data_IF_727814954129
#
_entry.id   IF_727814954129
#
_cell.length_a   1.000
_cell.length_b   1.000
_cell.length_c   1.000
_cell.angle_alpha   90.00
_cell.angle_beta   90.00
_cell.angle_gamma   90.00
#
_symmetry.space_group_name_H-M   'P 1'
#
loop_
_entity.id
_entity.type
_entity.pdbx_description
1 polymer ?
#
# COMPACT_ATOMS: atom_id res chain seq x y z
N UNK A 1 -16.69 18.36 -13.47
CA UNK A 1 -16.28 17.09 -12.70
C UNK A 1 -14.37 16.94 -12.81
N UNK A 2 -14.04 17.05 -11.83
CA UNK A 2 -12.65 16.82 -11.39
C UNK A 2 -12.79 15.14 -11.27
N UNK A 3 -11.66 14.71 -12.13
CA UNK A 3 -11.42 13.26 -12.33
C UNK A 3 -10.29 12.69 -11.28
N UNK A 4 -10.69 12.02 -10.75
CA UNK A 4 -10.11 12.12 -9.05
C UNK A 4 -8.81 10.65 -9.37
N UNK A 5 -8.12 10.64 -9.61
CA UNK A 5 -7.45 9.91 -10.05
C UNK A 5 -6.73 8.76 -9.42
N UNK A 6 -7.13 7.89 -8.64
CA UNK A 6 -6.95 7.47 -7.30
C UNK A 6 -5.83 6.33 -7.67
N UNK A 7 -4.98 6.57 -6.80
CA UNK A 7 -3.55 5.98 -6.82
C UNK A 7 -3.49 4.98 -6.40
N UNK A 8 -3.26 3.59 -7.20
CA UNK A 8 -3.65 2.24 -6.62
C UNK A 8 -2.04 1.90 -6.70
N UNK A 9 -1.10 2.12 -5.40
CA UNK A 9 0.19 1.83 -4.55
C UNK A 9 0.71 0.05 -4.89
N UNK A 10 -0.53 -0.64 -4.84
CA UNK A 10 -0.12 -1.85 -4.71
C UNK A 10 -1.01 -2.67 -5.99
N UNK A 11 -0.34 -3.96 -6.64
CA UNK A 11 -1.27 -4.41 -7.64
C UNK A 11 -2.00 -5.70 -6.93
N UNK A 12 -3.35 -5.94 -6.90
CA UNK A 12 -3.63 -6.87 -6.54
C UNK A 12 -3.39 -8.61 -7.92
N UNK A 13 -2.65 -8.21 -8.91
CA UNK A 13 -2.00 -9.10 -9.36
C UNK A 13 -0.80 -9.74 -9.00
N UNK A 14 0.57 -8.26 -8.45
CA UNK A 14 1.25 -8.55 -7.87
C UNK A 14 0.89 -9.36 -6.41
N UNK A 15 -0.08 -9.25 -5.53
CA UNK A 15 -0.48 -9.78 -4.31
C UNK A 15 -0.50 -11.32 -4.49
N UNK A 16 -1.58 -11.58 -5.76
CA UNK A 16 -2.12 -13.09 -5.56
C UNK A 16 -0.49 -13.89 -6.43
N UNK A 17 -0.45 -12.79 -6.88
CA UNK A 17 1.28 -13.95 -7.76
C UNK A 17 2.15 -14.20 -6.44
N UNK A 18 2.45 -13.04 -5.63
CA UNK A 18 3.28 -13.61 -4.36
C UNK A 18 2.54 -14.38 -3.30
N UNK A 19 1.23 -14.54 -3.44
CA UNK A 19 0.61 -15.40 -2.38
C UNK A 19 0.51 -16.62 -3.05
N UNK A 20 0.94 -16.66 -4.37
CA UNK A 20 1.10 -18.29 -4.81
C UNK A 20 2.01 -18.42 -5.19
N UNK A 21 3.32 -18.17 -4.97
CA UNK A 21 4.61 -18.28 -4.61
C UNK A 21 5.12 -18.27 -3.49
N UNK A 22 4.68 -17.70 -2.58
CA UNK A 22 4.51 -17.97 -1.21
C UNK A 22 3.97 -19.20 -0.61
N UNK A 23 3.38 -20.27 -1.22
CA UNK A 23 2.92 -21.32 -1.06
C UNK A 23 4.19 -22.56 -0.87
N UNK A 24 4.73 -22.16 -1.89
CA UNK A 24 6.26 -23.20 -2.62
C UNK A 24 7.41 -22.72 -1.77
N UNK A 25 7.37 -21.34 -1.92
CA UNK A 25 8.95 -20.52 -1.16
C UNK A 25 8.92 -20.36 0.04
N UNK A 26 8.98 -19.21 0.18
CA UNK A 26 8.08 -18.31 1.59
C UNK A 26 6.89 -18.14 1.66
N UNK A 27 6.27 -19.00 2.74
CA UNK A 27 4.27 -18.28 3.80
C UNK A 27 4.75 -16.72 3.78
N UNK A 28 3.52 -16.59 3.68
CA UNK A 28 3.08 -14.88 4.22
C UNK A 28 4.42 -13.68 3.42
N UNK A 29 5.29 -13.77 2.30
CA UNK A 29 5.51 -13.19 1.28
C UNK A 29 4.84 -11.91 1.06
N UNK A 30 4.17 -12.15 1.03
CA UNK A 30 2.83 -11.68 -0.26
C UNK A 30 1.86 -10.13 1.47
N UNK A 31 2.10 -11.00 2.80
CA UNK A 31 1.85 -9.91 4.08
C UNK A 31 2.80 -8.70 3.66
N UNK A 32 4.10 -9.26 3.30
CA UNK A 32 4.69 -7.92 3.40
C UNK A 32 4.96 -6.39 1.99
N UNK A 33 4.42 -7.28 1.25
CA UNK A 33 4.01 -6.09 0.30
C UNK A 33 2.75 -5.71 0.62
N UNK A 34 2.09 -6.42 0.98
CA UNK A 34 0.81 -5.84 1.51
C UNK A 34 0.59 -4.80 2.59
N UNK A 35 2.30 -4.66 3.08
CA UNK A 35 2.25 -4.15 4.27
C UNK A 35 2.46 -4.28 5.66
N UNK A 36 1.40 -5.64 5.84
CA UNK A 36 1.29 -6.34 7.19
C UNK A 36 2.67 -7.16 7.64
N UNK A 37 3.96 -6.43 7.63
CA UNK A 37 4.91 -7.22 8.00
C UNK A 37 5.07 -8.32 9.44
N UNK A 38 4.08 -7.64 10.32
CA UNK A 38 3.97 -8.46 11.91
C UNK A 38 3.03 -9.60 11.46
N UNK A 39 2.19 -9.90 10.43
CA UNK A 39 1.54 -11.03 9.99
C UNK A 39 2.26 -11.73 8.84
N UNK A 40 3.44 -11.15 8.17
CA UNK A 40 4.35 -11.80 7.30
C UNK A 40 5.39 -12.40 7.99
N UNK A 41 5.65 -11.89 9.36
CA UNK A 41 6.70 -12.21 10.22
C UNK A 41 6.03 -13.63 10.71
N UNK A 42 4.70 -13.73 11.66
CA UNK A 42 4.15 -14.71 11.99
C UNK A 42 3.66 -15.87 11.00
N UNK A 43 3.33 -15.61 9.57
CA UNK A 43 3.61 -16.74 8.76
C UNK A 43 5.32 -17.67 8.67
N UNK A 44 5.83 -16.88 8.34
CA UNK A 44 6.98 -17.62 7.92
C UNK A 44 7.32 -18.48 9.60
N UNK A 45 7.32 -17.72 10.64
CA UNK A 45 7.63 -18.32 12.21
C UNK A 45 6.53 -19.05 12.09
N UNK A 46 5.45 -19.33 11.61
CA UNK A 46 4.60 -20.59 11.81
C UNK A 46 5.24 -21.86 10.78
N UNK A 47 5.57 -20.69 9.80
CA UNK A 47 5.99 -22.05 8.21
C UNK A 47 7.58 -23.01 8.64
N UNK A 48 7.67 -22.56 9.70
CA UNK A 48 9.12 -23.73 10.32
C UNK A 48 8.54 -24.46 10.64
N UNK A 49 7.31 -24.80 11.82
CA UNK A 49 6.63 -25.66 12.55
C UNK A 49 5.75 -26.36 11.72
N UNK A 50 4.46 -25.66 10.67
CA UNK A 50 3.47 -26.17 10.37
C UNK A 50 3.14 -25.63 8.72
N UNK A 51 2.68 -26.64 8.40
CA UNK A 51 2.10 -26.83 7.02
C UNK A 51 1.10 -25.53 7.09
N UNK A 52 0.32 -24.95 8.15
CA UNK A 52 -0.65 -24.65 8.24
C UNK A 52 -0.36 -22.65 7.45
N UNK A 53 0.82 -22.63 7.51
CA UNK A 53 0.78 -21.06 6.72
C UNK A 53 1.17 -20.90 5.28
N UNK A 54 1.24 -22.34 4.51
CA UNK A 54 0.75 -22.75 3.52
C UNK A 54 -0.38 -22.96 2.91
N UNK A 55 -1.18 -23.68 3.68
CA UNK A 55 -2.53 -23.69 3.26
C UNK A 55 -3.46 -22.34 3.86
N UNK A 56 -3.07 -20.97 4.56
CA UNK A 56 -3.41 -20.00 4.70
C UNK A 56 -3.17 -19.43 3.66
N UNK A 57 -1.84 -19.44 3.23
CA UNK A 57 -1.31 -18.48 1.83
C UNK A 57 -1.99 -19.20 0.53
N UNK A 58 -2.49 -20.14 0.44
CA UNK A 58 -3.37 -21.04 -0.84
C UNK A 58 -5.06 -20.21 -0.79
N UNK A 59 -5.05 -20.55 0.27
CA UNK A 59 -6.78 -19.62 0.36
C UNK A 59 -6.86 -18.07 0.52
N UNK A 60 -5.37 -17.49 0.69
CA UNK A 60 -5.19 -16.47 0.59
C UNK A 60 -4.90 -16.00 -1.03
N UNK A 61 -4.14 -16.59 -1.56
CA UNK A 61 -3.79 -16.58 -2.90
C UNK A 61 -5.61 -16.84 -3.80
N UNK A 62 -6.05 -17.71 -3.08
CA UNK A 62 -7.84 -17.95 -4.13
C UNK A 62 -8.68 -16.72 -3.74
N UNK A 63 -8.53 -16.22 -2.12
CA UNK A 63 -9.29 -14.71 -1.92
C UNK A 63 -8.83 -13.75 -3.00
N UNK A 64 -7.59 -13.38 -3.26
CA UNK A 64 -7.22 -12.06 -4.03
C UNK A 64 -7.51 -12.76 -5.60
N UNK A 65 -8.04 -13.60 -5.93
CA UNK A 65 -8.47 -13.81 -6.99
C UNK A 65 -9.70 -13.08 -7.19
N UNK A 66 -10.71 -14.03 -6.57
CA UNK A 66 -12.05 -13.58 -6.31
C UNK A 66 -12.42 -12.09 -5.81
N UNK A 67 -11.20 -11.23 -4.94
CA UNK A 67 -11.33 -10.43 -4.67
C UNK A 67 -11.89 -9.05 -5.39
N UNK A 68 -12.51 -8.11 -5.72
CA UNK A 68 -12.28 -6.98 -6.90
C UNK A 68 -11.25 -6.26 -6.67
N UNK A 69 -10.53 -5.63 -7.52
CA UNK A 69 -9.70 -4.76 -7.76
C UNK A 69 -9.80 -3.36 -6.69
N UNK A 70 -11.42 -3.24 -6.81
CA UNK A 70 -12.09 -1.85 -6.06
C UNK A 70 -12.02 -2.59 -4.58
N UNK A 71 -12.17 -3.70 -4.27
CA UNK A 71 -12.20 -4.07 -2.81
C UNK A 71 -10.44 -4.01 -2.71
N UNK A 72 -10.14 -4.75 -3.02
CA UNK A 72 -8.58 -4.66 -2.43
C UNK A 72 -7.81 -3.55 -2.68
N UNK A 73 -8.20 -2.54 -3.54
CA UNK A 73 -8.21 -0.88 -3.11
C UNK A 73 -8.38 -0.47 -2.07
N UNK A 74 -9.84 -0.67 -1.46
CA UNK A 74 -10.31 -0.51 -0.04
C UNK A 74 -9.84 -0.87 0.89
N UNK A 75 -9.39 -2.34 0.64
CA UNK A 75 -8.47 -3.22 2.04
C UNK A 75 -6.89 -2.40 2.13
N UNK A 76 -6.23 -2.17 0.91
CA UNK A 76 -4.67 -2.39 0.98
C UNK A 76 -4.21 -0.75 0.47
N UNK A 77 -4.92 0.07 -0.60
CA UNK A 77 -4.63 1.40 -1.27
C UNK A 77 -4.97 2.07 -0.76
N UNK A 78 -6.37 2.29 -0.07
CA UNK A 78 -6.70 3.32 0.52
C UNK A 78 -6.29 4.13 1.74
N UNK A 79 -5.55 5.18 1.99
CA UNK A 79 -5.16 6.05 2.94
C UNK A 79 -6.38 6.58 3.17
N UNK A 80 -7.70 6.85 2.74
CA UNK A 80 -8.85 7.71 2.67
C UNK A 80 -9.83 6.65 2.80
N UNK A 81 -10.60 6.51 3.21
CA UNK A 81 -12.05 6.60 2.82
C UNK A 81 -13.07 5.31 4.30
N UNK A 82 -12.20 4.28 4.72
CA UNK A 82 -12.09 3.40 5.54
C UNK A 82 -12.06 3.94 7.23
N UNK A 83 -12.99 3.67 7.62
CA UNK A 83 -12.71 4.02 9.51
C UNK A 83 -12.19 3.14 10.50
N UNK A 84 -11.12 3.75 10.99
CA UNK A 84 -10.63 2.79 11.94
C UNK A 84 -10.94 1.50 13.06
N UNK A 85 -12.60 2.10 12.98
CA UNK A 85 -13.68 0.86 13.80
C UNK A 85 -14.06 0.39 12.98
N UNK A 86 -14.40 0.25 11.63
CA UNK A 86 -14.57 -1.46 11.18
C UNK A 86 -13.70 -1.49 10.03
N UNK A 87 -12.63 -1.36 10.14
CA UNK A 87 -11.65 -1.67 9.45
C UNK A 87 -10.63 -2.88 10.09
N UNK A 88 -10.55 -4.43 9.60
CA UNK A 88 -10.28 -5.14 10.15
C UNK A 88 -9.01 -5.26 10.71
N UNK A 89 -9.09 -6.15 12.02
CA UNK A 89 -7.75 -6.18 12.79
C UNK A 89 -6.49 -6.72 12.06
N UNK A 90 -6.62 -7.06 10.79
CA UNK A 90 -5.05 -7.15 10.09
C UNK A 90 -4.94 -5.99 9.59
N UNK A 91 -5.86 -5.30 9.12
CA UNK A 91 -5.43 -4.33 8.77
C UNK A 91 -3.77 -3.45 9.74
N UNK A 92 -3.40 -2.95 8.84
CA UNK A 92 -1.75 -1.96 8.87
C UNK A 92 -1.80 -1.34 10.37
N UNK A 93 -1.17 -1.60 11.50
CA UNK A 93 -1.60 -0.65 12.64
C UNK A 93 -0.40 0.38 11.92
N UNK A 94 0.69 0.72 11.10
CA UNK A 94 0.99 1.65 10.82
C UNK A 94 -0.12 3.05 10.59
N UNK A 95 -0.96 2.32 9.71
CA UNK A 95 -2.24 3.22 9.26
C UNK A 95 -3.03 3.87 10.52
N UNK A 96 -3.16 2.96 11.36
CA UNK A 96 -3.56 3.46 13.11
C UNK A 96 -2.47 4.92 13.54
N UNK A 97 -1.91 4.58 13.33
CA UNK A 97 -0.70 5.34 13.99
C UNK A 97 -0.86 6.74 13.43
N UNK A 98 -0.56 6.91 12.30
CA UNK A 98 -0.66 8.32 10.92
C UNK A 98 -1.49 8.86 11.74
N UNK A 99 -2.62 8.30 11.29
CA UNK A 99 -4.52 8.76 11.99
C UNK A 99 -3.93 9.38 13.25
N UNK A 100 -3.70 8.15 14.41
CA UNK A 100 -3.56 9.02 15.76
C UNK A 100 -2.37 10.17 15.92
N UNK A 101 -1.48 10.54 15.25
CA UNK A 101 -0.51 11.49 14.83
C UNK A 101 -1.53 13.43 14.39
N UNK A 102 -2.65 13.01 13.48
CA UNK A 102 -3.11 13.96 12.81
C UNK A 102 -2.15 14.07 11.90
N UNK A 103 -1.66 13.31 11.19
CA UNK A 103 -1.11 13.27 9.94
C UNK A 103 -2.58 12.83 8.57
N UNK A 104 -2.77 14.30 8.38
CA UNK A 104 -4.52 14.22 7.46
C UNK A 104 -3.68 13.49 6.05
N UNK A 105 -4.81 12.17 5.50
CA UNK A 105 -3.91 11.66 5.13
C UNK A 105 -4.41 11.88 3.55
N UNK A 106 -5.83 12.64 3.13
CA UNK A 106 -5.75 13.53 2.16
C UNK A 106 -4.73 14.49 1.80
N UNK A 107 -3.98 15.23 2.87
CA UNK A 107 -3.10 16.51 2.35
C UNK A 107 -1.57 15.16 2.01
N UNK A 108 -1.11 14.19 2.46
CA UNK A 108 -0.54 13.63 1.90
C UNK A 108 -0.69 12.71 0.65
N UNK A 109 -1.99 12.25 0.75
CA UNK A 109 -2.10 12.28 -1.13
C UNK A 109 -1.98 13.54 -2.29
N UNK A 110 -2.50 14.58 -2.03
CA UNK A 110 -2.81 15.27 -2.75
C UNK A 110 -0.75 16.17 -3.52
N UNK A 111 -0.05 15.58 -1.83
CA UNK A 111 1.53 15.81 -2.43
C UNK A 111 1.92 15.40 -2.82
N UNK A 112 1.44 13.90 -2.78
CA UNK A 112 2.28 12.98 -3.71
C UNK A 112 1.97 12.83 -5.56
N UNK A 113 0.20 13.50 -5.56
CA UNK A 113 0.09 13.52 -6.57
C UNK A 113 0.92 15.20 -7.81
N UNK A 114 1.04 16.17 -6.66
CA UNK A 114 1.27 17.54 -6.69
C UNK A 114 3.04 17.26 -7.19
N UNK A 115 3.54 16.62 -6.50
CA UNK A 115 4.73 15.60 -6.75
C UNK A 115 5.63 15.15 -8.37
N UNK A 116 4.13 14.44 -8.28
CA UNK A 116 3.71 13.22 -9.90
C UNK A 116 4.44 14.31 -11.31
N UNK A 117 3.45 15.46 -11.24
CA UNK A 117 2.90 16.56 -11.73
C UNK A 117 4.12 17.12 -12.12
N UNK A 118 5.09 17.68 -11.02
CA UNK A 118 6.08 18.45 -11.44
C UNK A 118 7.32 17.49 -12.19
N UNK A 119 6.90 15.95 -11.34
CA UNK A 119 8.20 15.26 -12.39
C UNK A 119 7.74 15.13 -13.67
N UNK A 120 6.38 14.87 -13.91
CA UNK A 120 6.67 15.06 -15.47
C UNK A 120 6.80 15.82 -16.27
N UNK A 121 6.64 17.50 -15.61
CA UNK A 121 7.03 18.47 -16.22
C UNK A 121 8.81 18.45 -16.58
N UNK A 122 9.20 17.94 -15.22
CA UNK A 122 10.64 17.87 -15.20
C UNK A 122 11.30 16.43 -16.70
N UNK A 123 10.45 15.63 -17.08
CA UNK A 123 10.90 14.41 -17.74
C UNK A 123 10.03 15.08 -19.18
N UNK A 124 9.34 15.90 -19.35
CA UNK A 124 9.05 16.79 -20.49
C UNK A 124 9.67 17.82 -21.43
N UNK A 125 11.39 18.03 -20.22
CA UNK A 125 12.07 19.28 -20.29
C UNK A 125 11.91 20.90 -19.85
N UNK A 126 10.78 20.78 -19.45
CA UNK A 126 9.35 22.07 -19.17
C UNK A 126 9.81 22.47 -17.86
N UNK A 127 10.62 22.06 -16.91
CA UNK A 127 11.12 22.58 -15.47
C UNK A 127 12.82 21.91 -15.98
N UNK A 128 13.63 22.87 -14.98
CA UNK A 128 15.23 22.26 -14.60
C UNK A 128 14.95 21.63 -13.19
N UNK A 129 16.05 20.53 -12.95
CA UNK A 129 15.96 19.78 -11.83
C UNK A 129 16.41 20.66 -10.69
N UNK A 130 16.85 22.23 -10.70
CA UNK A 130 17.00 23.22 -9.63
C UNK A 130 15.76 23.83 -9.46
N UNK A 131 15.01 24.06 -10.40
CA UNK A 131 13.33 24.41 -9.99
C UNK A 131 12.38 23.22 -9.11
N UNK A 132 12.38 22.18 -9.27
CA UNK A 132 12.43 20.86 -9.17
C UNK A 132 12.59 20.79 -8.11
N UNK A 133 14.45 20.22 -7.24
CA UNK A 133 14.00 20.13 -6.03
C UNK A 133 13.69 21.47 -5.16
N UNK A 134 13.85 22.79 -5.49
CA UNK A 134 13.55 23.94 -4.51
C UNK A 134 11.71 23.46 -4.46
N UNK A 135 11.01 23.32 -5.43
CA UNK A 135 9.37 23.07 -5.18
C UNK A 135 9.12 21.77 -4.20
N UNK A 136 9.90 20.31 -4.65
CA UNK A 136 9.96 19.49 -3.76
C UNK A 136 10.04 19.68 -2.31
N UNK A 137 11.15 20.34 -1.93
CA UNK A 137 11.49 20.46 -0.54
C UNK A 137 10.43 21.49 0.08
N UNK A 138 9.56 22.42 -0.85
CA UNK A 138 8.66 23.05 0.04
C UNK A 138 7.57 22.32 0.09
N UNK A 139 7.00 21.32 -0.96
CA UNK A 139 6.30 20.66 -0.42
C UNK A 139 6.28 19.28 0.71
N UNK A 140 7.34 19.52 0.96
CA UNK A 140 7.93 18.24 1.87
C UNK A 140 7.74 18.71 3.14
N UNK A 141 7.99 20.00 3.42
CA UNK A 141 8.07 21.21 4.62
C UNK A 141 6.42 21.34 4.79
N UNK A 142 5.59 21.07 4.36
CA UNK A 142 3.81 20.82 4.32
C UNK A 142 3.26 19.76 5.46
N UNK A 143 4.42 18.28 5.67
CA UNK A 143 3.89 17.56 6.36
C UNK A 143 4.68 17.35 7.40
N UNK A 144 5.09 17.92 8.17
CA UNK A 144 5.58 18.32 9.57
C UNK A 144 4.50 19.37 10.32
#
# INVERSE_FOLDING_TARGET
MVQSSTFRLKSRKLAAAFALLGVVTLPGIHRFYLGQPRWGLVYVLLAWKTPVSRVASALEAIWYLFLEDEEFDRAFNQLDGVPLESAPTWVNPFRRKLVTLGVDPERVSAIAEALRNLEQLRQEGLMTDAEFEQKRRTMLNQID
#
